data_IF_255951101983
#
_entry.id   IF_255951101983
#
_cell.length_a   1.000
_cell.length_b   1.000
_cell.length_c   1.000
_cell.angle_alpha   90.00
_cell.angle_beta   90.00
_cell.angle_gamma   90.00
#
_symmetry.space_group_name_H-M   'P 1'
#
loop_
_entity.id
_entity.type
_entity.pdbx_description
1 polymer ?
#
# COMPACT_ATOMS: atom_id res chain seq x y z
N UNK A 1 0.37 27.00 -4.80
CA UNK A 1 1.83 27.83 -4.30
C UNK A 1 1.79 29.38 -4.50
N UNK A 2 2.15 29.74 -3.43
CA UNK A 2 1.76 31.44 -3.53
C UNK A 2 3.26 31.65 -3.00
N UNK A 3 4.00 32.55 -3.99
CA UNK A 3 4.95 33.20 -3.99
C UNK A 3 5.34 34.62 -3.72
N UNK A 4 5.66 35.36 -2.63
CA UNK A 4 5.75 36.45 -1.76
C UNK A 4 7.79 37.02 -1.89
N UNK A 5 7.83 37.85 -2.84
CA UNK A 5 9.19 38.92 -3.15
C UNK A 5 9.73 39.45 -1.87
N UNK A 6 9.14 39.72 -0.56
CA UNK A 6 8.57 40.67 0.45
C UNK A 6 7.94 40.12 1.55
N UNK A 7 9.25 39.49 2.66
CA UNK A 7 8.88 39.55 4.05
C UNK A 7 8.50 39.71 4.21
N UNK A 8 7.53 41.04 4.76
CA UNK A 8 6.83 41.43 4.87
C UNK A 8 5.35 41.37 4.49
N UNK A 9 5.04 41.57 2.90
CA UNK A 9 3.63 40.22 2.40
C UNK A 9 4.00 39.18 2.72
N UNK A 10 5.17 38.18 2.90
CA UNK A 10 5.26 36.98 3.15
C UNK A 10 4.41 36.49 4.60
N UNK A 11 4.71 37.52 5.91
CA UNK A 11 4.32 37.07 6.98
C UNK A 11 2.97 37.49 7.26
N UNK A 12 2.64 38.69 6.43
CA UNK A 12 1.18 38.77 6.36
C UNK A 12 0.32 37.64 6.18
N UNK A 13 0.67 36.89 4.44
CA UNK A 13 0.50 35.57 4.12
C UNK A 13 0.10 34.89 5.30
N UNK A 14 1.54 34.56 5.56
CA UNK A 14 1.51 33.50 6.67
C UNK A 14 1.04 33.44 8.00
N UNK A 15 -0.03 34.79 8.29
CA UNK A 15 -0.55 35.19 9.19
C UNK A 15 -2.22 35.24 8.90
N UNK A 16 -2.23 35.07 7.50
CA UNK A 16 -3.91 34.62 7.19
C UNK A 16 -4.28 33.51 7.50
N UNK A 17 -6.14 33.33 7.24
CA UNK A 17 -6.89 32.16 7.45
C UNK A 17 -6.36 31.28 6.60
N UNK A 18 -6.11 31.21 5.40
CA UNK A 18 -4.89 29.96 4.73
C UNK A 18 -4.37 28.94 5.43
N UNK A 19 -4.85 28.06 5.09
CA UNK A 19 -4.01 26.72 5.63
C UNK A 19 -3.13 26.16 4.86
N UNK A 20 -1.56 27.00 4.65
CA UNK A 20 -0.68 26.33 4.77
C UNK A 20 -0.11 25.36 4.91
N UNK A 21 0.67 24.53 4.34
CA UNK A 21 0.87 23.34 4.77
C UNK A 21 2.75 22.49 4.73
N UNK A 22 3.48 24.01 3.95
CA UNK A 22 5.06 23.79 4.37
C UNK A 22 4.99 25.44 3.42
N UNK A 23 6.36 25.73 4.15
CA UNK A 23 6.79 27.18 4.13
C UNK A 23 8.56 27.13 3.58
N UNK A 24 8.71 27.68 2.72
CA UNK A 24 10.25 27.47 1.98
C UNK A 24 10.35 29.18 2.12
N UNK A 25 11.57 29.56 2.87
CA UNK A 25 11.65 30.65 3.50
C UNK A 25 13.07 31.02 3.01
N UNK A 26 13.31 31.95 2.40
CA UNK A 26 14.81 32.59 1.80
C UNK A 26 15.31 32.97 3.55
N UNK A 27 16.36 32.07 3.86
CA UNK A 27 16.87 32.86 5.31
C UNK A 27 18.24 33.46 4.86
N UNK A 28 17.96 34.74 5.81
CA UNK A 28 18.83 35.89 5.87
C UNK A 28 18.97 35.89 7.19
N UNK A 29 20.62 35.52 7.61
CA UNK A 29 21.26 35.90 8.86
C UNK A 29 21.00 36.92 9.37
N UNK A 30 20.03 37.23 11.12
CA UNK A 30 20.38 38.26 11.86
C UNK A 30 19.19 39.38 11.35
N UNK A 31 17.90 38.98 9.89
CA UNK A 31 17.00 39.59 9.78
C UNK A 31 15.72 39.04 10.51
N UNK A 32 15.28 40.57 11.28
CA UNK A 32 14.30 40.47 11.83
C UNK A 32 13.23 39.61 11.37
N UNK A 33 12.67 40.22 10.30
CA UNK A 33 11.60 39.83 9.46
C UNK A 33 11.61 38.34 9.13
N UNK A 34 12.69 38.26 8.71
CA UNK A 34 12.53 36.86 8.53
C UNK A 34 12.67 35.80 9.71
N UNK A 35 13.28 36.10 10.65
CA UNK A 35 12.80 35.40 12.42
C UNK A 35 11.37 35.19 12.26
N UNK A 36 10.34 36.51 12.12
CA UNK A 36 9.33 36.33 12.75
C UNK A 36 8.75 36.19 11.30
N UNK A 37 8.78 35.58 10.31
CA UNK A 37 7.87 34.93 9.52
C UNK A 37 8.34 33.47 9.71
N UNK A 38 9.43 32.40 9.89
CA UNK A 38 9.81 31.45 10.79
C UNK A 38 9.12 30.91 11.73
N UNK A 39 8.96 32.11 12.40
CA UNK A 39 8.05 32.01 14.00
C UNK A 39 6.90 32.11 13.72
N UNK A 40 6.27 32.69 13.17
CA UNK A 40 4.78 32.65 12.16
C UNK A 40 4.10 31.42 11.79
N UNK A 41 4.98 30.86 10.71
CA UNK A 41 4.77 29.62 10.38
C UNK A 41 4.92 28.10 11.41
N UNK A 42 6.10 28.24 12.40
CA UNK A 42 6.50 27.43 13.30
C UNK A 42 4.98 27.58 14.17
N UNK A 43 4.80 28.61 15.10
CA UNK A 43 3.14 28.48 16.16
C UNK A 43 2.31 28.21 15.35
N UNK A 44 2.29 27.86 13.83
CA UNK A 44 0.71 27.60 13.30
C UNK A 44 1.41 25.89 13.16
N UNK A 45 2.35 25.15 13.45
CA UNK A 45 2.75 23.81 13.05
C UNK A 45 3.09 23.74 11.51
N UNK A 46 3.02 25.41 10.74
CA UNK A 46 3.60 24.97 9.47
C UNK A 46 5.47 24.83 9.47
N UNK A 47 5.63 23.66 8.45
CA UNK A 47 6.94 23.23 8.92
C UNK A 47 7.77 24.26 7.83
N UNK A 48 8.63 24.38 8.11
CA UNK A 48 9.83 25.27 7.41
C UNK A 48 11.25 24.70 6.89
N UNK A 49 11.53 24.84 5.51
CA UNK A 49 12.40 24.67 4.85
C UNK A 49 13.34 25.92 4.70
N UNK A 50 14.33 26.43 5.04
CA UNK A 50 15.45 27.12 4.69
C UNK A 50 16.21 27.06 3.50
N UNK A 51 15.82 28.10 2.85
CA UNK A 51 16.79 28.28 1.62
C UNK A 51 18.08 29.23 1.96
N UNK A 52 19.25 29.10 2.04
CA UNK A 52 20.19 30.07 2.79
C UNK A 52 21.12 30.03 1.81
N UNK A 53 22.28 30.71 1.30
CA UNK A 53 23.48 31.17 0.40
C UNK A 53 24.51 30.42 0.56
N UNK A 54 24.59 29.60 2.14
CA UNK A 54 25.85 28.82 2.51
C UNK A 54 25.41 27.65 3.36
N UNK A 55 26.13 26.44 3.26
CA UNK A 55 25.92 25.84 4.28
C UNK A 55 25.96 26.37 5.92
N UNK A 56 26.68 27.43 5.88
CA UNK A 56 27.20 27.69 7.40
C UNK A 56 25.68 28.51 7.48
N UNK A 57 25.32 29.25 6.89
CA UNK A 57 23.89 29.65 7.19
C UNK A 57 22.90 29.34 7.55
N UNK A 58 22.60 28.44 6.56
CA UNK A 58 21.92 27.08 6.39
C UNK A 58 21.82 26.71 8.61
N UNK A 59 23.19 25.98 8.75
CA UNK A 59 22.91 25.63 9.69
C UNK A 59 23.10 26.55 10.73
N UNK A 60 22.94 28.02 10.93
CA UNK A 60 22.50 28.82 11.61
C UNK A 60 21.15 28.75 11.84
N UNK A 61 20.65 29.06 10.73
CA UNK A 61 18.96 28.68 10.65
C UNK A 61 18.33 27.49 11.65
N UNK A 62 19.07 26.17 11.57
CA UNK A 62 18.74 25.27 12.19
C UNK A 62 18.97 25.36 13.64
N UNK A 63 19.75 25.88 14.06
CA UNK A 63 20.18 26.50 15.50
C UNK A 63 19.52 27.12 15.87
N UNK A 64 18.59 28.45 15.02
CA UNK A 64 18.49 29.60 15.61
C UNK A 64 16.88 29.03 15.36
N UNK A 65 16.00 28.21 14.61
CA UNK A 65 15.16 27.97 15.06
C UNK A 65 14.92 26.13 14.81
N UNK A 66 15.02 25.87 15.55
CA UNK A 66 15.38 24.05 15.95
C UNK A 66 13.67 23.31 15.90
N UNK A 67 13.26 23.87 16.72
CA UNK A 67 12.07 23.59 16.14
C UNK A 67 10.93 23.66 15.16
N UNK A 68 11.05 24.64 14.14
CA UNK A 68 10.18 25.38 13.20
C UNK A 68 10.68 24.63 12.02
N UNK A 69 12.10 24.46 11.33
CA UNK A 69 13.18 24.72 10.72
C UNK A 69 13.29 23.11 10.63
N UNK A 70 12.83 22.71 9.45
CA UNK A 70 12.99 21.23 9.35
C UNK A 70 14.28 20.79 8.48
N UNK A 71 14.51 21.43 7.86
CA UNK A 71 15.74 21.20 6.65
C UNK A 71 16.03 22.59 6.51
N UNK A 72 17.59 22.91 5.88
CA UNK A 72 17.70 23.60 5.00
C UNK A 72 18.63 23.03 3.63
N UNK A 73 18.76 24.34 2.48
CA UNK A 73 19.27 23.56 1.53
C UNK A 73 20.33 25.20 1.29
N UNK A 74 21.41 25.04 0.37
CA UNK A 74 22.53 26.05 0.09
C UNK A 74 21.98 26.28 -1.15
N UNK A 75 21.63 27.78 -1.50
CA UNK A 75 21.27 28.20 -3.17
C UNK A 75 22.59 28.03 -4.02
N UNK A 76 24.14 27.55 -3.54
CA UNK A 76 25.25 27.75 -4.62
C UNK A 76 25.42 25.63 -4.59
N UNK A 77 24.26 24.76 -4.46
CA UNK A 77 24.18 23.89 -4.67
C UNK A 77 23.61 23.49 -5.69
N UNK A 78 24.34 22.81 -7.17
CA UNK A 78 23.22 22.68 -7.93
C UNK A 78 22.11 21.96 -7.67
N UNK A 79 21.85 20.74 -7.00
CA UNK A 79 20.87 20.00 -7.07
C UNK A 79 20.04 20.31 -5.25
N UNK A 80 19.93 21.29 -5.24
CA UNK A 80 19.54 21.69 -3.81
C UNK A 80 18.48 22.05 -3.90
N UNK A 81 17.63 22.43 -4.95
CA UNK A 81 16.41 22.66 -5.55
C UNK A 81 15.68 21.36 -5.56
N UNK A 82 16.26 20.65 -6.56
CA UNK A 82 15.42 19.22 -6.46
C UNK A 82 15.76 18.13 -5.11
N UNK A 83 16.55 18.08 -4.35
CA UNK A 83 16.20 18.13 -2.64
C UNK A 83 15.47 18.22 -2.03
N UNK A 84 14.98 19.94 -2.36
CA UNK A 84 14.38 20.27 -1.54
C UNK A 84 12.51 20.00 -1.87
N UNK A 85 12.31 19.35 -3.11
CA UNK A 85 10.90 19.11 -3.61
C UNK A 85 10.65 17.63 -3.44
N UNK A 86 12.12 16.86 -3.27
CA UNK A 86 11.78 15.89 -2.79
C UNK A 86 11.40 15.68 -1.24
N UNK A 87 12.33 16.61 -0.26
CA UNK A 87 11.59 16.62 1.24
C UNK A 87 10.51 17.49 1.32
N UNK A 88 9.68 18.28 0.16
CA UNK A 88 8.69 19.12 0.48
C UNK A 88 7.92 17.69 -0.34
N UNK A 89 7.93 17.09 -0.49
CA UNK A 89 6.38 15.89 -1.14
C UNK A 89 6.74 15.13 0.55
N UNK A 90 8.02 14.62 0.65
CA UNK A 90 7.86 13.83 1.75
C UNK A 90 7.18 14.20 3.20
N UNK A 91 7.53 15.22 3.64
CA UNK A 91 6.62 16.13 4.49
C UNK A 91 5.30 15.88 4.61
N UNK A 92 4.77 16.26 3.28
CA UNK A 92 3.26 16.18 2.69
C UNK A 92 2.71 14.55 3.15
N UNK A 93 3.36 13.90 2.15
CA UNK A 93 3.42 12.72 2.43
C UNK A 93 3.71 11.70 3.81
N UNK A 94 4.38 12.28 4.70
CA UNK A 94 4.43 11.78 5.80
C UNK A 94 3.51 11.73 6.96
N UNK A 95 2.54 12.48 6.91
CA UNK A 95 1.24 12.93 7.27
C UNK A 95 0.13 11.78 7.60
N UNK A 96 0.42 10.47 6.28
CA UNK A 96 -0.60 9.56 6.62
C UNK A 96 0.45 8.68 7.20
N UNK A 97 1.23 8.42 7.35
CA UNK A 97 2.45 7.11 8.34
C UNK A 97 2.38 7.48 9.62
N UNK A 98 2.50 6.38 10.01
CA UNK A 98 2.91 6.69 11.67
C UNK A 98 3.99 5.79 12.17
N UNK A 99 4.87 6.24 13.05
CA UNK A 99 6.09 5.84 13.01
C UNK A 99 6.28 5.29 14.76
N UNK A 100 6.49 3.62 15.22
CA UNK A 100 6.62 3.23 16.70
C UNK A 100 7.86 3.32 16.84
N UNK A 101 7.52 3.74 18.43
CA UNK A 101 9.35 4.26 19.15
C UNK A 101 9.07 2.72 20.05
N UNK A 102 9.83 1.39 20.09
CA UNK A 102 9.92 0.35 21.12
C UNK A 102 10.81 0.51 21.90
N UNK A 103 11.03 0.61 23.64
CA UNK A 103 12.07 0.85 24.28
C UNK A 103 11.67 1.22 25.43
N UNK A 104 12.71 1.18 26.24
CA UNK A 104 13.02 2.33 27.37
C UNK A 104 12.36 3.38 27.54
N UNK A 105 12.10 4.04 28.44
CA UNK A 105 11.78 5.52 27.95
C UNK A 105 12.86 6.03 28.80
N UNK A 106 12.94 7.70 28.13
CA UNK A 106 14.45 8.26 28.79
C UNK A 106 14.95 9.49 27.55
N UNK A 107 15.58 9.91 27.67
CA UNK A 107 16.53 10.61 26.47
C UNK A 107 16.72 11.01 25.44
N UNK A 108 16.99 9.05 24.62
CA UNK A 108 16.83 8.88 23.22
C UNK A 108 15.49 8.80 22.65
N UNK A 109 14.27 8.51 23.79
CA UNK A 109 12.74 8.15 23.30
C UNK A 109 12.64 9.43 22.96
N UNK A 110 12.72 10.52 23.70
CA UNK A 110 12.63 12.13 23.46
C UNK A 110 13.09 12.57 22.62
N UNK A 111 14.30 12.18 21.65
CA UNK A 111 14.89 13.22 21.00
C UNK A 111 14.75 12.51 19.31
N UNK A 112 14.51 10.90 19.69
CA UNK A 112 13.73 10.26 18.39
C UNK A 112 12.36 10.93 18.30
N UNK A 113 11.84 11.20 19.07
CA UNK A 113 10.42 11.42 19.13
C UNK A 113 10.39 12.78 18.39
N UNK A 114 11.09 13.84 19.05
CA UNK A 114 11.08 15.31 18.44
C UNK A 114 11.76 15.61 17.11
N UNK A 115 12.56 14.59 16.49
CA UNK A 115 13.19 14.64 15.35
C UNK A 115 12.31 14.27 14.36
N UNK A 116 11.30 12.93 14.66
CA UNK A 116 10.50 12.70 14.34
C UNK A 116 9.22 13.57 14.13
N UNK A 117 8.67 14.38 14.56
CA UNK A 117 7.81 15.26 14.68
C UNK A 117 8.28 16.51 13.63
N UNK A 118 9.72 16.50 13.47
CA UNK A 118 10.28 17.88 12.44
C UNK A 118 9.45 17.15 10.94
N UNK A 119 9.72 15.50 10.58
CA UNK A 119 8.83 14.62 9.45
C UNK A 119 7.81 14.40 9.63
N UNK A 120 6.85 15.04 10.39
CA UNK A 120 5.44 14.85 10.38
C UNK A 120 5.04 13.87 10.43
N UNK A 121 5.44 12.57 10.81
CA UNK A 121 4.79 11.35 11.64
C UNK A 121 3.86 10.95 12.62
N UNK A 122 3.11 10.66 12.83
CA UNK A 122 2.22 10.69 13.87
C UNK A 122 3.11 9.81 14.52
N UNK A 123 3.42 10.11 15.57
CA UNK A 123 4.72 8.97 16.61
C UNK A 123 3.60 7.85 17.54
N UNK A 124 4.02 6.77 17.91
CA UNK A 124 3.21 6.12 18.64
C UNK A 124 4.76 5.39 19.28
N UNK A 125 3.94 5.14 20.90
CA UNK A 125 5.27 4.58 21.54
C UNK A 125 4.83 3.80 22.31
N UNK A 126 5.74 2.32 22.45
CA UNK A 126 5.73 1.30 23.34
C UNK A 126 6.71 1.02 24.30
N UNK A 127 6.85 0.61 25.69
CA UNK A 127 7.76 0.51 26.47
C UNK A 127 7.99 -0.99 26.40
N UNK A 128 7.40 -2.16 25.94
CA UNK A 128 7.85 -3.10 25.53
C UNK A 128 7.43 -4.28 24.03
N UNK A 129 7.15 -5.43 24.22
CA UNK A 129 7.24 -6.03 23.00
C UNK A 129 5.26 -6.11 23.19
N UNK A 130 4.92 -6.41 24.10
CA UNK A 130 3.22 -6.42 23.98
C UNK A 130 2.98 -5.20 23.74
N UNK A 131 3.28 -4.11 24.16
CA UNK A 131 2.53 -2.98 23.73
C UNK A 131 2.37 -2.75 22.07
N UNK A 132 4.25 -2.84 21.62
CA UNK A 132 4.73 -2.64 20.26
C UNK A 132 3.53 -3.84 19.28
N UNK A 133 3.36 -4.92 19.48
CA UNK A 133 2.31 -5.39 18.70
C UNK A 133 0.92 -5.34 18.80
N UNK A 134 0.63 -4.86 20.35
CA UNK A 134 -0.94 -4.02 20.04
C UNK A 134 -0.95 -2.89 19.07
N UNK A 135 0.23 -2.34 19.16
CA UNK A 135 0.05 -1.24 18.74
C UNK A 135 -0.13 -1.26 16.92
N UNK A 136 0.82 -2.41 16.54
CA UNK A 136 0.91 -2.58 14.87
C UNK A 136 -0.35 -3.54 14.91
N UNK A 137 -0.95 -4.03 15.43
CA UNK A 137 -2.36 -4.91 15.15
C UNK A 137 -3.57 -3.89 14.93
N UNK A 138 -3.27 -2.40 16.18
CA UNK A 138 -4.33 -1.78 16.07
C UNK A 138 -4.36 -0.72 15.36
N UNK A 139 -3.17 -0.25 14.45
CA UNK A 139 -2.60 0.87 13.80
C UNK A 139 -1.67 -0.08 12.60
N UNK A 140 -2.87 -0.10 11.29
CA UNK A 140 -2.12 -0.50 9.89
C UNK A 140 -1.53 0.72 9.31
N UNK A 141 -1.59 2.14 10.09
CA UNK A 141 -0.70 3.21 9.68
C UNK A 141 0.59 3.25 10.02
N UNK A 142 0.62 1.93 10.52
CA UNK A 142 2.30 2.36 11.55
C UNK A 142 3.27 1.43 10.14
N UNK A 143 4.07 2.41 9.21
CA UNK A 143 5.13 2.01 8.65
C UNK A 143 6.73 1.94 8.85
N UNK A 144 7.08 2.45 10.34
CA UNK A 144 8.29 2.86 10.28
C UNK A 144 8.00 2.34 12.07
N UNK A 145 8.88 1.12 12.05
CA UNK A 145 9.18 0.68 13.81
C UNK A 145 10.86 1.30 13.79
N UNK A 146 10.94 1.90 14.97
CA UNK A 146 12.06 2.13 15.91
C UNK A 146 12.37 1.23 16.71
N UNK A 147 13.65 0.14 17.42
CA UNK A 147 13.76 -0.11 18.11
C UNK A 147 15.05 0.60 19.46
N UNK A 148 14.83 0.68 20.10
CA UNK A 148 15.70 1.75 21.12
C UNK A 148 16.10 1.14 22.40
N UNK A 149 16.81 1.32 23.01
CA UNK A 149 17.74 1.10 24.49
C UNK A 149 17.57 -0.09 25.30
N UNK A 150 17.71 -1.14 23.90
CA UNK A 150 17.20 -2.30 24.74
C UNK A 150 18.75 -3.41 24.28
N UNK A 151 19.10 -4.17 25.08
CA UNK A 151 20.46 -4.80 25.21
C UNK A 151 20.25 -5.42 23.46
N UNK A 152 21.47 -5.67 22.79
CA UNK A 152 21.09 -6.04 21.26
C UNK A 152 20.34 -7.24 21.28
N UNK A 153 20.63 -8.45 22.07
CA UNK A 153 19.94 -9.48 22.10
C UNK A 153 18.48 -9.63 21.95
N UNK A 154 18.43 -8.67 23.06
CA UNK A 154 16.68 -8.68 23.04
C UNK A 154 15.80 -7.79 22.02
N UNK A 155 16.92 -6.90 21.31
CA UNK A 155 16.31 -6.25 20.19
C UNK A 155 16.30 -7.17 19.08
N UNK A 156 17.52 -8.24 18.85
CA UNK A 156 17.34 -9.03 17.55
C UNK A 156 16.50 -9.97 18.12
N UNK A 157 16.30 -10.39 19.07
CA UNK A 157 14.66 -11.17 19.28
C UNK A 157 13.44 -10.72 18.80
N UNK A 158 13.02 -9.09 19.13
CA UNK A 158 11.69 -8.34 18.95
C UNK A 158 11.68 -8.40 17.44
N UNK A 159 12.85 -8.18 16.59
CA UNK A 159 12.95 -7.44 15.30
C UNK A 159 12.45 -8.83 15.01
N UNK A 160 13.08 -9.89 15.14
CA UNK A 160 12.67 -11.41 14.28
C UNK A 160 11.49 -11.45 15.07
N UNK A 161 10.91 -11.30 16.13
CA UNK A 161 9.36 -11.67 15.98
C UNK A 161 8.69 -10.93 15.12
N UNK A 162 9.26 -9.65 14.91
CA UNK A 162 8.15 -8.96 14.48
C UNK A 162 8.26 -9.41 12.32
N UNK A 163 9.62 -10.11 12.51
CA UNK A 163 9.47 -10.22 11.00
C UNK A 163 8.58 -12.15 10.33
N UNK A 164 7.80 -12.53 11.66
CA UNK A 164 7.22 -13.64 11.24
C UNK A 164 6.11 -12.98 10.87
N UNK A 165 5.50 -11.87 11.19
CA UNK A 165 4.27 -11.15 10.94
C UNK A 165 4.32 -10.29 9.75
N UNK A 166 5.09 -9.18 9.99
CA UNK A 166 5.52 -8.32 9.00
C UNK A 166 6.79 -8.32 8.09
N UNK A 167 6.27 -8.58 6.76
CA UNK A 167 7.81 -7.99 5.47
C UNK A 167 8.51 -6.72 5.76
N UNK A 168 9.49 -6.64 5.09
CA UNK A 168 9.97 -5.62 4.89
C UNK A 168 9.42 -4.84 3.78
N UNK A 169 8.46 -4.97 3.14
CA UNK A 169 7.54 -4.72 2.25
C UNK A 169 6.59 -3.87 3.21
N UNK A 170 6.34 -4.09 4.13
CA UNK A 170 4.96 -3.77 5.01
C UNK A 170 5.16 -2.54 6.14
N UNK A 171 6.68 -2.94 6.61
CA UNK A 171 6.76 -2.39 7.98
C UNK A 171 8.98 -2.27 7.75
N UNK A 172 9.23 -1.00 7.50
CA UNK A 172 10.64 -0.95 7.87
C UNK A 172 10.64 -0.93 9.53
N UNK A 173 12.07 -1.77 9.70
CA UNK A 173 12.40 -1.88 11.08
C UNK A 173 13.99 -1.41 11.40
N UNK A 174 13.90 -0.14 11.74
CA UNK A 174 15.63 0.16 12.60
C UNK A 174 15.72 -0.04 14.07
N UNK A 175 17.21 -0.23 14.20
CA UNK A 175 17.41 -0.47 15.16
C UNK A 175 18.37 0.26 15.81
N UNK A 176 18.40 1.33 16.83
CA UNK A 176 19.50 1.76 17.40
C UNK A 176 20.46 0.66 18.44
N UNK A 177 21.43 1.18 17.79
CA UNK A 177 22.91 0.43 18.51
C UNK A 177 23.88 1.49 19.06
N UNK A 178 24.43 1.10 20.07
CA UNK A 178 25.64 1.97 20.76
C UNK A 178 26.59 1.94 20.00
N UNK A 179 27.68 2.85 19.99
CA UNK A 179 29.08 3.12 19.17
C UNK A 179 29.66 2.44 20.20
N UNK A 180 29.86 1.49 20.90
CA UNK A 180 31.12 1.00 21.15
C UNK A 180 32.39 0.74 20.25
N UNK A 181 33.99 1.60 20.45
CA UNK A 181 34.96 1.53 20.04
C UNK A 181 35.65 -0.37 19.73
N UNK A 182 34.73 -1.23 19.70
CA UNK A 182 35.34 -2.84 19.89
C UNK A 182 34.50 -3.04 18.62
N UNK A 183 35.28 -4.56 18.30
CA UNK A 183 34.99 -5.78 17.02
C UNK A 183 33.72 -6.50 17.69
N UNK A 184 32.71 -6.31 18.63
CA UNK A 184 31.74 -6.53 19.40
C UNK A 184 30.58 -5.93 18.37
N UNK A 185 30.84 -4.37 18.13
CA UNK A 185 29.88 -3.63 17.53
C UNK A 185 29.23 -3.99 16.51
N UNK A 186 30.17 -4.28 15.89
CA UNK A 186 30.05 -5.18 14.26
C UNK A 186 29.61 -6.75 13.95
N UNK A 187 29.95 -7.35 15.17
CA UNK A 187 29.31 -8.41 15.29
C UNK A 187 27.28 -8.07 16.00
N UNK A 188 27.54 -7.38 16.61
CA UNK A 188 26.07 -6.55 16.80
C UNK A 188 25.54 -6.29 15.84
N UNK A 189 25.94 -5.52 15.12
CA UNK A 189 25.64 -4.57 14.01
C UNK A 189 25.10 -6.18 12.68
N UNK A 190 25.52 -6.98 12.69
CA UNK A 190 25.28 -8.18 11.61
C UNK A 190 23.82 -9.14 12.55
N UNK A 191 24.22 -9.36 13.94
CA UNK A 191 23.12 -9.65 14.09
C UNK A 191 21.46 -9.12 13.93
N UNK A 192 21.55 -8.05 14.94
CA UNK A 192 20.26 -6.85 14.08
C UNK A 192 19.67 -7.23 12.65
N UNK A 193 20.92 -6.52 11.86
CA UNK A 193 20.72 -7.16 10.11
C UNK A 193 20.15 -8.41 9.72
N UNK A 194 20.56 -9.79 10.55
CA UNK A 194 20.33 -11.21 9.97
C UNK A 194 18.84 -11.52 10.48
N UNK A 195 18.89 -10.75 11.72
CA UNK A 195 17.28 -10.99 12.57
C UNK A 195 16.60 -9.93 11.51
N UNK A 196 16.82 -9.08 10.91
CA UNK A 196 15.63 -8.60 9.80
C UNK A 196 15.63 -7.30 9.95
N UNK A 197 16.56 -6.39 10.78
CA UNK A 197 16.34 -4.90 10.39
C UNK A 197 16.61 -4.65 9.47
N UNK A 198 16.17 -3.27 8.47
CA UNK A 198 16.64 -2.62 7.77
C UNK A 198 17.36 -1.55 7.72
N UNK A 199 17.48 -1.19 8.75
CA UNK A 199 19.08 -0.77 8.86
C UNK A 199 19.71 -0.15 10.53
N UNK A 200 20.86 0.08 10.63
CA UNK A 200 21.29 0.53 12.16
C UNK A 200 20.93 2.07 11.92
N UNK A 201 20.52 2.72 13.25
CA UNK A 201 21.26 3.92 14.20
C UNK A 201 22.14 4.08 14.92
N UNK A 202 22.91 4.25 14.59
CA UNK A 202 24.09 4.26 15.24
C UNK A 202 24.39 5.22 16.14
N UNK A 203 24.36 5.24 17.56
CA UNK A 203 24.55 6.56 18.59
C UNK A 203 26.28 6.96 19.00
N UNK A 204 27.04 8.11 19.18
CA UNK A 204 25.64 9.53 19.71
C UNK A 204 25.24 10.29 18.13
N UNK A 205 23.72 10.41 17.94
CA UNK A 205 23.17 10.53 17.10
C UNK A 205 22.66 11.67 16.48
N UNK A 206 23.36 11.84 15.48
CA UNK A 206 23.24 13.32 14.68
C UNK A 206 22.14 13.86 13.98
N UNK A 207 21.61 15.04 14.09
CA UNK A 207 19.72 15.21 13.70
C UNK A 207 19.61 15.29 12.31
N UNK A 208 20.77 15.69 11.73
CA UNK A 208 20.76 15.55 9.87
C UNK A 208 21.15 14.23 9.26
N UNK A 209 22.25 12.85 10.44
CA UNK A 209 22.14 12.32 9.47
C UNK A 209 20.92 11.03 9.75
N UNK A 210 20.57 11.74 10.46
CA UNK A 210 19.25 10.33 11.26
C UNK A 210 18.24 10.76 10.85
N UNK A 211 17.75 12.00 10.35
CA UNK A 211 16.75 12.56 9.43
C UNK A 211 16.84 11.81 8.14
N UNK A 212 18.19 12.18 7.67
CA UNK A 212 18.04 11.45 6.21
C UNK A 212 18.30 10.15 5.68
N UNK A 213 19.02 9.35 7.04
CA UNK A 213 18.56 8.13 7.39
C UNK A 213 17.15 7.50 7.40
N UNK A 214 15.95 7.87 8.11
CA UNK A 214 14.64 8.08 7.66
C UNK A 214 14.47 8.69 6.42
N UNK A 215 14.35 9.38 5.84
CA UNK A 215 14.11 9.35 4.22
C UNK A 215 14.63 8.36 3.39
N UNK A 216 15.41 8.00 3.35
CA UNK A 216 16.00 7.27 2.74
C UNK A 216 15.22 5.98 2.86
N UNK A 217 15.65 4.99 4.17
CA UNK A 217 14.37 4.32 4.48
C UNK A 217 13.00 3.83 3.92
N UNK A 218 12.86 5.40 4.69
CA UNK A 218 11.04 5.71 3.85
C UNK A 218 11.00 5.72 2.21
N UNK A 219 11.92 6.29 1.25
CA UNK A 219 12.06 6.14 0.11
C UNK A 219 12.23 4.69 -0.38
N UNK A 220 12.89 3.99 -0.14
CA UNK A 220 13.17 2.30 -0.16
C UNK A 220 11.71 1.94 0.21
N UNK A 221 11.12 1.99 0.72
CA UNK A 221 10.05 1.61 1.31
C UNK A 221 8.95 1.78 0.62
N UNK A 222 8.67 3.44 0.09
CA UNK A 222 7.62 3.54 -1.06
C UNK A 222 7.63 3.14 -2.29
N UNK A 223 9.23 3.23 -2.67
CA UNK A 223 9.63 2.43 -3.91
C UNK A 223 9.39 1.04 -4.19
N UNK A 224 9.80 0.37 -3.18
CA UNK A 224 8.92 -1.26 -3.08
C UNK A 224 7.78 -1.44 -3.49
N UNK A 225 7.12 -0.60 -2.42
CA UNK A 225 5.11 -0.81 -2.72
C UNK A 225 4.89 -0.43 -3.99
N UNK A 226 5.77 0.97 -4.45
CA UNK A 226 5.45 1.02 -6.06
C UNK A 226 5.69 -0.25 -7.19
N UNK A 227 6.87 -0.59 -6.79
CA UNK A 227 7.21 -2.02 -7.65
C UNK A 227 6.17 -2.89 -7.37
N UNK A 228 5.60 -3.32 -6.05
CA UNK A 228 4.50 -4.45 -5.93
C UNK A 228 3.65 -4.24 -5.97
N UNK A 229 3.07 -2.78 -6.25
CA UNK A 229 1.93 -2.63 -6.64
C UNK A 229 1.89 -2.31 -8.64
N UNK A 230 2.81 -2.30 -9.14
CA UNK A 230 3.50 -2.41 -10.67
C UNK A 230 3.37 -3.84 -11.41
N UNK A 231 3.77 -4.72 -10.10
CA UNK A 231 4.23 -5.86 -10.07
C UNK A 231 2.87 -7.17 -10.45
N UNK A 232 1.54 -5.91 -8.90
CA UNK A 232 0.69 -6.81 -9.16
C UNK A 232 -0.74 -6.70 -9.45
N UNK A 233 -0.52 -5.35 -10.45
CA UNK A 233 -1.68 -4.71 -11.07
C UNK A 233 -1.84 -4.32 -12.09
N UNK A 234 -2.85 -4.43 -13.22
CA UNK A 234 -2.61 -4.44 -14.53
C UNK A 234 -2.35 -2.64 -14.92
N UNK A 235 -2.19 -2.06 -15.45
CA UNK A 235 -1.83 -0.58 -15.60
C UNK A 235 -3.18 0.02 -16.37
N UNK A 236 -3.82 -0.81 -17.01
CA UNK A 236 -4.84 -0.24 -18.06
C UNK A 236 -6.14 -0.26 -17.07
N UNK A 237 -6.28 -1.59 -16.75
CA UNK A 237 -7.87 -1.83 -15.74
C UNK A 237 -7.84 -1.25 -14.30
N UNK A 238 -6.21 -1.64 -13.82
CA UNK A 238 -6.48 -1.01 -11.86
C UNK A 238 -6.54 -2.31 -11.06
N UNK A 239 -7.09 -3.07 -11.73
CA UNK A 239 -7.32 -4.89 -11.10
C UNK A 239 -6.35 -5.51 -11.07
N UNK A 240 -6.15 -6.39 -10.27
CA UNK A 240 -4.70 -7.23 -9.72
C UNK A 240 -4.80 -8.02 -11.07
N UNK A 241 -3.53 -8.29 -11.66
CA UNK A 241 -2.87 -8.79 -12.70
C UNK A 241 -3.38 -9.98 -12.04
N UNK A 242 -2.82 -11.36 -13.04
CA UNK A 242 -2.48 -12.84 -12.74
C UNK A 242 -1.66 -12.77 -11.24
N UNK A 243 -0.32 -11.93 -11.12
CA UNK A 243 -0.01 -12.34 -10.02
C UNK A 243 -0.71 -11.69 -8.49
N UNK A 244 -0.98 -10.85 -8.49
CA UNK A 244 -1.38 -10.30 -7.71
C UNK A 244 -3.21 -11.03 -7.06
N UNK A 245 -3.61 -11.46 -8.34
CA UNK A 245 -4.68 -12.42 -7.94
C UNK A 245 -4.64 -13.81 -7.32
N UNK A 246 -3.48 -14.19 -7.67
CA UNK A 246 -2.80 -15.50 -7.20
C UNK A 246 -2.50 -15.35 -5.75
N UNK A 247 -1.56 -13.95 -5.02
CA UNK A 247 -1.14 -13.71 -4.10
C UNK A 247 -2.13 -13.67 -3.01
N UNK A 248 -3.71 -13.03 -3.69
CA UNK A 248 -4.60 -12.80 -2.68
C UNK A 248 -5.62 -13.70 -2.46
N UNK A 249 -5.38 -14.65 -3.68
CA UNK A 249 -6.41 -16.08 -3.62
C UNK A 249 -5.92 -16.89 -2.71
N UNK A 250 -4.51 -17.12 -2.34
CA UNK A 250 -3.96 -18.04 -1.94
C UNK A 250 -4.19 -17.76 -0.05
N UNK A 251 -4.47 -16.61 0.44
CA UNK A 251 -4.75 -16.23 1.38
C UNK A 251 -6.36 -16.67 1.73
N UNK A 252 -7.45 -16.78 1.03
CA UNK A 252 -7.84 -16.51 0.83
C UNK A 252 -9.03 -18.09 0.91
N UNK A 253 -7.79 -19.02 -0.25
CA UNK A 253 -8.09 -20.54 -0.08
C UNK A 253 -7.67 -21.18 1.29
N UNK A 254 -6.29 -20.51 2.00
CA UNK A 254 -6.08 -21.49 3.04
C UNK A 254 -7.21 -21.35 4.22
N UNK A 255 -7.65 -19.81 3.87
CA UNK A 255 -8.95 -19.02 4.90
C UNK A 255 -10.11 -20.59 4.93
N UNK A 256 -10.61 -20.79 3.64
CA UNK A 256 -11.44 -21.63 3.29
C UNK A 256 -11.64 -22.65 3.85
N UNK A 257 -10.00 -23.38 3.54
CA UNK A 257 -10.26 -24.86 3.78
C UNK A 257 -9.88 -24.92 5.28
N UNK A 258 -9.37 -24.08 6.06
CA UNK A 258 -9.64 -24.10 7.66
C UNK A 258 -11.19 -23.65 8.35
N UNK A 259 -11.79 -22.58 7.52
CA UNK A 259 -13.20 -22.01 8.23
C UNK A 259 -14.58 -22.87 7.84
N UNK A 260 -14.08 -23.77 6.57
CA UNK A 260 -15.92 -24.06 5.93
C UNK A 260 -16.46 -23.06 5.05
N UNK A 261 -15.69 -22.36 5.24
CA UNK A 261 -16.03 -21.36 4.13
C UNK A 261 -16.03 -21.95 2.22
N UNK A 262 -17.56 -21.46 1.61
CA UNK A 262 -17.45 -21.92 0.15
C UNK A 262 -16.71 -20.67 -0.65
N UNK A 263 -15.59 -21.12 -1.28
CA UNK A 263 -15.27 -20.53 -2.42
C UNK A 263 -15.11 -21.19 -3.76
N UNK A 264 -15.58 -19.82 -4.41
CA UNK A 264 -15.47 -20.36 -6.22
C UNK A 264 -14.58 -19.35 -6.69
N UNK A 265 -14.44 -20.29 -7.86
CA UNK A 265 -13.83 -19.09 -9.15
C UNK A 265 -14.48 -19.02 -10.14
N UNK A 266 -14.61 -17.79 -11.44
CA UNK A 266 -15.15 -17.23 -12.42
C UNK A 266 -14.14 -17.09 -13.61
N UNK A 267 -13.87 -17.50 -14.67
CA UNK A 267 -13.85 -17.03 -15.66
C UNK A 267 -14.67 -16.56 -16.52
N UNK A 268 -14.53 -14.61 -16.39
CA UNK A 268 -15.11 -14.23 -17.74
C UNK A 268 -14.18 -13.73 -19.03
N UNK A 269 -14.25 -14.51 -19.91
CA UNK A 269 -13.86 -14.04 -21.78
C UNK A 269 -14.55 -13.24 -22.63
N UNK A 270 -13.79 -12.29 -22.85
CA UNK A 270 -14.56 -11.28 -24.11
C UNK A 270 -15.03 -11.97 -25.22
N UNK A 271 -15.73 -12.05 -25.76
CA UNK A 271 -16.58 -12.34 -27.38
C UNK A 271 -15.16 -12.06 -28.18
N UNK A 272 -14.75 -12.27 -28.94
CA UNK A 272 -14.42 -11.56 -30.48
C UNK A 272 -13.53 -10.45 -30.06
N UNK A 273 -12.27 -10.31 -28.77
CA UNK A 273 -11.53 -9.28 -28.75
C UNK A 273 -10.54 -9.47 -29.33
N UNK A 274 -9.87 -10.36 -29.85
CA UNK A 274 -8.84 -10.07 -30.87
C UNK A 274 -9.18 -9.71 -32.70
N UNK A 275 -10.80 -10.30 -33.01
CA UNK A 275 -10.91 -9.21 -34.23
C UNK A 275 -11.42 -7.54 -33.57
N UNK A 276 -11.86 -7.49 -32.89
CA UNK A 276 -12.46 -6.03 -32.41
C UNK A 276 -11.18 -5.33 -31.75
N UNK A 277 -10.04 -5.47 -31.55
CA UNK A 277 -8.63 -4.97 -31.62
C UNK A 277 -8.09 -4.94 -32.58
N UNK A 278 -8.17 -5.59 -33.74
CA UNK A 278 -7.83 -5.88 -35.27
C UNK A 278 -8.51 -4.64 -36.03
N UNK A 279 -9.32 -4.63 -35.69
CA UNK A 279 -10.82 -3.69 -36.80
C UNK A 279 -11.02 -2.28 -36.40
N UNK A 280 -10.73 -2.00 -34.62
CA UNK A 280 -11.13 -0.58 -34.21
C UNK A 280 -10.06 -0.23 -33.15
N UNK A 281 -8.88 -0.39 -33.93
CA UNK A 281 -7.32 -0.34 -33.26
C UNK A 281 -7.27 -0.47 -31.46
N UNK A 282 -5.90 -0.38 -31.57
CA UNK A 282 -5.32 -0.80 -29.64
C UNK A 282 -6.43 0.05 -28.70
N UNK A 283 -6.16 1.22 -29.15
CA UNK A 283 -6.83 2.10 -28.13
C UNK A 283 -8.40 1.54 -27.62
N UNK A 284 -9.47 1.48 -28.71
CA UNK A 284 -10.62 1.22 -28.48
C UNK A 284 -10.66 -0.21 -27.25
N UNK A 285 -9.87 -0.89 -27.84
CA UNK A 285 -9.80 -2.20 -26.76
C UNK A 285 -9.47 -2.13 -25.73
N UNK A 286 -8.18 -1.06 -25.20
CA UNK A 286 -8.14 -0.39 -24.20
C UNK A 286 -9.52 0.31 -23.36
N UNK A 287 -9.88 0.88 -23.93
CA UNK A 287 -11.07 1.72 -23.61
C UNK A 287 -12.11 0.64 -23.03
N UNK A 288 -12.74 0.08 -23.99
CA UNK A 288 -13.56 -1.14 -23.69
C UNK A 288 -13.45 -1.96 -22.43
N UNK A 289 -12.28 -2.44 -22.19
CA UNK A 289 -11.40 -3.31 -21.05
C UNK A 289 -11.43 -2.56 -19.89
N UNK A 290 -10.58 -1.33 -20.22
CA UNK A 290 -11.25 0.08 -19.03
C UNK A 290 -12.60 -0.18 -18.06
N UNK A 291 -13.19 -0.26 -19.19
CA UNK A 291 -14.60 0.14 -19.03
C UNK A 291 -15.52 -1.47 -18.04
N UNK A 292 -15.20 -2.72 -18.87
CA UNK A 292 -15.61 -3.41 -18.12
C UNK A 292 -14.75 -4.21 -16.97
N UNK A 293 -13.46 -3.54 -17.00
CA UNK A 293 -13.20 -4.09 -15.61
C UNK A 293 -13.56 -2.71 -14.14
N UNK A 294 -13.96 -1.66 -14.24
CA UNK A 294 -14.95 -1.06 -13.25
C UNK A 294 -16.21 -1.51 -13.17
N UNK A 295 -17.22 -2.13 -14.23
CA UNK A 295 -18.12 -2.69 -14.24
C UNK A 295 -18.02 -4.22 -13.50
N UNK A 296 -17.15 -5.01 -13.65
CA UNK A 296 -16.68 -5.59 -12.97
C UNK A 296 -16.48 -5.70 -11.17
N UNK A 297 -15.60 -4.66 -10.83
CA UNK A 297 -15.62 -4.43 -9.84
C UNK A 297 -16.88 -3.73 -9.13
N UNK A 298 -18.03 -3.26 -9.65
CA UNK A 298 -19.46 -2.73 -8.79
C UNK A 298 -19.77 -3.99 -8.44
N UNK A 299 -20.19 -5.01 -9.63
CA UNK A 299 -20.75 -6.49 -9.31
C UNK A 299 -20.11 -7.47 -8.73
N UNK A 300 -18.86 -7.52 -8.07
CA UNK A 300 -18.46 -8.03 -6.92
C UNK A 300 -18.21 -7.30 -5.49
N UNK A 301 -18.04 -8.48 -4.23
CA UNK A 301 -17.63 -7.61 -3.28
C UNK A 301 -16.68 -7.37 -2.38
N UNK A 302 -16.34 -6.31 -1.70
CA UNK A 302 -15.06 -5.73 -1.33
C UNK A 302 -14.16 -7.06 -0.69
N UNK A 303 -14.28 -8.08 -0.75
CA UNK A 303 -13.82 -9.18 0.22
C UNK A 303 -14.12 -10.37 -1.15
N UNK A 304 -14.22 -10.52 -2.43
CA UNK A 304 -14.03 -10.70 -3.62
C UNK A 304 -13.02 -10.92 -4.06
N UNK A 305 -11.85 -11.09 -4.99
CA UNK A 305 -11.01 -10.77 -5.71
C UNK A 305 -11.29 -10.26 -7.30
N UNK A 306 -11.53 -9.32 -7.55
CA UNK A 306 -11.43 -9.40 -9.29
C UNK A 306 -9.89 -9.25 -10.18
N UNK A 307 -9.69 -9.85 -11.13
CA UNK A 307 -8.15 -9.51 -11.51
C UNK A 307 -8.37 -10.27 -13.12
N UNK A 308 -7.16 -9.42 -13.78
CA UNK A 308 -7.09 -9.26 -14.83
C UNK A 308 -5.63 -10.45 -15.30
N UNK A 309 -6.33 -11.55 -16.11
CA UNK A 309 -5.50 -12.73 -16.36
C UNK A 309 -5.21 -12.54 -18.14
N UNK A 310 -5.62 -12.24 -18.53
CA UNK A 310 -4.95 -11.89 -20.03
C UNK A 310 -5.68 -10.43 -21.05
N UNK A 311 -5.39 -10.25 -21.90
CA UNK A 311 -6.22 -8.95 -22.78
C UNK A 311 -7.57 -9.06 -22.72
N UNK A 312 -8.14 -10.50 -22.84
CA UNK A 312 -9.61 -10.17 -23.16
C UNK A 312 -10.35 -11.35 -21.83
N UNK A 313 -9.44 -11.50 -20.77
CA UNK A 313 -9.62 -12.46 -19.65
C UNK A 313 -9.77 -11.81 -17.98
N UNK A 314 -10.59 -12.13 -17.54
CA UNK A 314 -11.06 -11.39 -16.08
C UNK A 314 -11.52 -12.59 -15.22
N UNK A 315 -10.43 -12.93 -14.02
CA UNK A 315 -10.92 -14.03 -13.21
C UNK A 315 -11.29 -13.33 -12.04
N UNK A 316 -12.16 -13.99 -11.63
CA UNK A 316 -13.14 -13.35 -9.81
C UNK A 316 -13.28 -15.01 -8.94
N UNK A 317 -12.11 -14.68 -7.99
CA UNK A 317 -12.30 -15.38 -6.43
C UNK A 317 -13.22 -15.32 -5.80
N UNK A 318 -14.53 -15.87 -5.51
CA UNK A 318 -15.81 -15.33 -4.46
C UNK A 318 -15.74 -15.88 -3.50
N UNK A 319 -16.31 -15.08 -2.30
CA UNK A 319 -16.08 -15.93 -0.94
C UNK A 319 -17.95 -16.26 -0.99
N UNK A 320 -18.25 -17.08 -0.20
CA UNK A 320 -19.58 -17.63 -0.13
C UNK A 320 -20.72 -17.41 -0.66
N UNK A 321 -20.71 -18.17 -1.87
CA UNK A 321 -20.93 -17.82 -2.95
C UNK A 321 -22.17 -19.61 -2.83
N UNK A 322 -23.70 -19.12 -2.73
CA UNK A 322 -23.87 -20.54 -3.34
C UNK A 322 -24.43 -20.97 -4.38
N UNK A 323 -23.93 -22.45 -4.07
CA UNK A 323 -24.51 -23.04 -5.46
C UNK A 323 -25.94 -22.86 -6.37
N UNK A 324 -27.03 -22.90 -5.54
CA UNK A 324 -28.64 -22.40 -6.08
C UNK A 324 -28.74 -21.28 -6.21
N UNK A 325 -27.50 -20.30 -5.95
CA UNK A 325 -27.55 -18.67 -6.40
C UNK A 325 -26.88 -18.41 -7.91
N UNK A 326 -25.77 -19.31 -7.47
CA UNK A 326 -24.92 -19.10 -9.32
C UNK A 326 -25.07 -18.94 -10.82
N UNK A 327 -26.06 -19.92 -10.57
CA UNK A 327 -26.90 -19.79 -12.24
C UNK A 327 -27.40 -18.13 -12.56
N UNK A 328 -28.47 -17.85 -11.47
CA UNK A 328 -29.16 -16.56 -11.67
C UNK A 328 -28.04 -15.28 -11.30
N UNK A 329 -27.32 -15.44 -10.31
CA UNK A 329 -26.09 -14.47 -10.00
C UNK A 329 -24.93 -14.48 -11.55
N UNK A 330 -25.25 -15.41 -11.93
CA UNK A 330 -23.86 -14.68 -13.37
C UNK A 330 -25.10 -14.26 -14.87
N UNK A 331 -25.90 -14.72 -14.91
CA UNK A 331 -27.09 -14.92 -15.62
C UNK A 331 -27.37 -12.77 -15.45
N UNK A 332 -27.42 -12.66 -14.25
CA UNK A 332 -27.59 -11.22 -14.23
C UNK A 332 -26.30 -10.36 -14.32
N UNK A 333 -25.03 -10.60 -14.07
CA UNK A 333 -23.68 -10.16 -14.40
C UNK A 333 -23.61 -9.86 -15.37
N UNK A 334 -23.80 -10.77 -16.27
CA UNK A 334 -23.14 -11.70 -18.01
C UNK A 334 -24.13 -9.69 -18.43
N UNK A 335 -25.65 -10.22 -18.53
CA UNK A 335 -26.22 -8.81 -18.61
C UNK A 335 -25.88 -7.72 -18.56
N UNK A 336 -25.77 -7.12 -17.43
CA UNK A 336 -25.37 -5.86 -17.14
C UNK A 336 -23.64 -5.71 -17.52
N UNK A 337 -22.71 -6.58 -17.52
CA UNK A 337 -21.76 -6.55 -18.43
C UNK A 337 -21.80 -6.11 -19.85
N UNK A 338 -22.90 -7.13 -20.65
CA UNK A 338 -23.37 -6.65 -22.08
C UNK A 338 -23.80 -5.87 -22.31
N UNK A 339 -24.53 -5.01 -21.27
CA UNK A 339 -25.13 -3.93 -21.65
C UNK A 339 -24.16 -2.65 -21.77
N UNK A 340 -23.38 -2.84 -21.63
CA UNK A 340 -21.95 -1.72 -21.56
C UNK A 340 -21.85 -1.34 -22.72
N UNK A 341 -22.42 -0.35 -23.07
CA UNK A 341 -21.89 0.58 -24.60
C UNK A 341 -20.67 1.30 -24.17
N UNK A 342 -19.44 1.00 -25.23
CA UNK A 342 -18.27 1.84 -25.50
C UNK A 342 -18.12 2.82 -27.08
N UNK A 343 -17.94 3.75 -26.73
CA UNK A 343 -18.29 5.07 -27.90
C UNK A 343 -16.41 5.14 -28.39
N UNK A 344 -16.32 4.56 -28.89
CA UNK A 344 -14.87 4.90 -30.24
C UNK A 344 -15.21 5.79 -31.31
N UNK A 345 -14.51 6.59 -31.21
CA UNK A 345 -14.57 7.88 -32.55
C UNK A 345 -16.01 7.44 -33.49
N UNK A 346 -17.18 7.79 -32.60
CA UNK A 346 -18.90 7.72 -32.57
C UNK A 346 -18.99 6.24 -33.21
N UNK A 347 -18.35 5.05 -32.95
CA UNK A 347 -18.49 3.74 -33.12
C UNK A 347 -19.02 3.73 -31.81
N UNK A 348 -20.26 2.70 -31.63
CA UNK A 348 -20.74 1.86 -30.64
C UNK A 348 -20.13 0.83 -30.61
N UNK A 349 -19.50 0.14 -29.25
CA UNK A 349 -18.55 -1.17 -29.65
C UNK A 349 -19.68 -1.94 -28.05
N UNK A 350 -20.23 -3.21 -28.30
CA UNK A 350 -20.61 -3.98 -27.24
C UNK A 350 -19.76 -5.27 -27.22
N UNK A 351 -19.79 -5.83 -25.61
CA UNK A 351 -19.00 -7.01 -25.48
C UNK A 351 -19.75 -7.82 -25.59
N UNK A 352 -19.68 -9.19 -25.81
CA UNK A 352 -20.27 -10.35 -24.71
C UNK A 352 -19.45 -11.24 -24.74
N UNK A 353 -19.85 -12.13 -23.90
CA UNK A 353 -18.88 -13.14 -22.43
C UNK A 353 -18.80 -14.35 -22.23
N UNK A 354 -18.17 -15.52 -22.71
CA UNK A 354 -18.13 -16.69 -22.00
C UNK A 354 -17.43 -16.50 -20.75
N UNK A 355 -18.25 -17.66 -20.06
CA UNK A 355 -18.33 -17.36 -18.35
C UNK A 355 -18.52 -19.14 -17.74
N UNK A 356 -17.17 -19.46 -17.56
CA UNK A 356 -16.52 -20.64 -16.92
C UNK A 356 -16.57 -19.79 -15.20
N UNK A 357 -17.05 -21.74 -14.24
CA UNK A 357 -17.44 -21.52 -13.28
C UNK A 357 -16.88 -22.42 -12.16
N UNK A 358 -15.87 -22.66 -11.66
CA UNK A 358 -15.57 -23.70 -10.08
C UNK A 358 -16.36 -23.02 -8.99
N UNK A 359 -17.10 -23.91 -8.39
CA UNK A 359 -17.87 -23.76 -7.56
C UNK A 359 -17.56 -24.48 -6.23
N UNK A 360 -16.73 -25.31 -6.57
CA UNK A 360 -16.27 -26.69 -5.92
C UNK A 360 -14.71 -26.07 -4.93
N UNK A 361 -14.23 -26.62 -3.89
CA UNK A 361 -13.32 -25.99 -3.58
C UNK A 361 -12.13 -27.09 -3.71
N UNK A 362 -11.31 -27.24 -4.44
CA UNK A 362 -10.46 -27.98 -4.18
C UNK A 362 -9.22 -28.17 -3.43
N UNK A 363 -7.86 -28.54 -3.50
CA UNK A 363 -6.93 -28.56 -2.62
C UNK A 363 -6.21 -27.45 -2.73
N UNK A 364 -5.95 -27.45 -4.24
CA UNK A 364 -4.96 -26.23 -4.73
C UNK A 364 -6.25 -25.35 -5.11
N UNK A 365 -5.71 -23.87 -4.67
CA UNK A 365 -6.81 -23.08 -5.85
C UNK A 365 -6.09 -23.07 -7.28
N UNK A 366 -5.36 -23.24 -7.52
CA UNK A 366 -4.92 -23.59 -9.38
C UNK A 366 -5.11 -24.41 -9.92
N UNK A 367 -6.16 -25.55 -9.44
CA UNK A 367 -6.75 -26.52 -10.27
C UNK A 367 -7.86 -26.00 -9.97
N UNK A 368 -8.83 -25.21 -9.15
CA UNK A 368 -10.04 -24.08 -9.42
C UNK A 368 -10.10 -23.19 -10.85
N UNK A 369 -8.74 -22.61 -10.60
CA UNK A 369 -8.42 -21.87 -11.81
C UNK A 369 -8.89 -22.17 -13.02
N UNK A 370 -7.77 -24.03 -13.38
CA UNK A 370 -7.88 -24.45 -14.02
C UNK A 370 -9.59 -24.58 -14.88
N UNK A 371 -10.14 -25.67 -13.72
CA UNK A 371 -11.39 -25.72 -13.79
C UNK A 371 -12.48 -24.78 -14.64
N UNK A 372 -12.57 -23.78 -14.30
CA UNK A 372 -13.12 -22.24 -14.43
C UNK A 372 -12.43 -22.26 -16.19
N UNK A 373 -11.77 -21.89 -16.03
CA UNK A 373 -10.79 -21.46 -17.41
C UNK A 373 -11.47 -22.52 -18.26
N UNK A 374 -11.11 -23.72 -18.22
CA UNK A 374 -11.48 -24.93 -19.24
C UNK A 374 -13.33 -24.50 -19.48
N UNK A 375 -14.15 -24.11 -18.32
CA UNK A 375 -15.78 -24.50 -18.15
C UNK A 375 -15.42 -23.17 -19.18
N UNK A 376 -14.95 -22.15 -19.66
CA UNK A 376 -14.92 -21.15 -20.36
C UNK A 376 -14.70 -21.51 -21.10
N UNK A 377 -13.45 -21.84 -21.39
CA UNK A 377 -13.24 -22.60 -23.43
C UNK A 377 -14.43 -23.28 -23.66
N UNK A 378 -15.10 -24.19 -22.94
CA UNK A 378 -16.05 -25.28 -23.33
C UNK A 378 -17.54 -24.15 -23.74
N UNK A 379 -17.73 -22.69 -22.77
CA UNK A 379 -18.94 -22.08 -23.23
C UNK A 379 -18.40 -21.30 -24.63
N UNK A 380 -17.65 -21.15 -24.53
CA UNK A 380 -17.03 -20.51 -26.07
C UNK A 380 -16.98 -21.51 -27.13
N UNK A 381 -16.47 -22.55 -27.74
CA UNK A 381 -16.62 -23.75 -28.26
C UNK A 381 -17.70 -24.22 -28.23
N UNK A 382 -19.25 -24.11 -27.53
CA UNK A 382 -20.48 -24.31 -27.83
C UNK A 382 -21.34 -23.21 -27.95
N UNK A 383 -20.68 -21.93 -28.17
CA UNK A 383 -20.94 -20.19 -28.19
C UNK A 383 -22.68 -20.28 -27.26
N UNK A 384 -22.11 -20.85 -25.82
CA UNK A 384 -23.11 -21.18 -24.62
C UNK A 384 -23.86 -19.80 -24.28
N UNK A 385 -24.98 -19.47 -24.35
CA UNK A 385 -25.37 -17.98 -23.92
C UNK A 385 -25.19 -17.84 -22.35
N UNK A 386 -25.33 -18.93 -21.44
CA UNK A 386 -25.07 -19.45 -20.27
C UNK A 386 -23.93 -19.55 -19.58
N UNK A 387 -23.55 -19.40 -18.30
CA UNK A 387 -22.34 -19.81 -17.55
C UNK A 387 -22.13 -21.15 -17.22
N UNK A 388 -21.12 -22.03 -17.97
CA UNK A 388 -20.59 -23.38 -17.35
C UNK A 388 -20.62 -23.42 -16.17
N UNK A 389 -20.91 -23.99 -15.44
CA UNK A 389 -20.74 -24.46 -14.29
C UNK A 389 -20.21 -25.89 -13.85
N UNK A 390 -19.13 -25.92 -13.13
CA UNK A 390 -18.54 -26.74 -12.34
C UNK A 390 -18.83 -26.90 -10.95
N UNK A 391 -18.59 -27.93 -10.73
CA UNK A 391 -19.22 -28.75 -8.95
C UNK A 391 -20.44 -28.02 -8.74
N UNK A 392 -21.72 -28.53 -9.48
CA UNK A 392 -23.17 -28.69 -8.63
C UNK A 392 -23.39 -29.77 -8.65
N UNK A 393 -22.92 -30.50 -8.35
CA UNK A 393 -23.45 -32.24 -8.03
C UNK A 393 -23.00 -32.20 -5.78
N UNK A 394 -23.71 -32.02 -5.48
CA UNK A 394 -24.18 -32.74 -4.01
C UNK A 394 -25.44 -32.84 -3.55
N UNK A 395 -26.76 -33.26 -4.41
CA UNK A 395 -27.50 -33.34 -3.47
C UNK A 395 -27.55 -34.82 -3.10
N UNK A 396 -27.44 -35.19 -1.57
CA UNK A 396 -27.41 -36.63 -0.61
C UNK A 396 -29.02 -36.89 -1.39
N UNK A 397 -29.22 -38.06 -1.84
CA UNK A 397 -30.29 -38.52 -2.16
C UNK A 397 -31.01 -39.29 -0.56
N UNK A 398 -31.40 -38.32 0.01
CA UNK A 398 -32.20 -38.99 1.33
C UNK A 398 -32.28 -39.91 0.86
N UNK A 399 -32.87 -40.99 0.23
CA UNK A 399 -33.50 -42.54 0.21
C UNK A 399 -34.59 -42.59 1.64
N UNK A 400 -35.43 -42.02 1.42
CA UNK A 400 -36.85 -42.43 2.79
C UNK A 400 -37.17 -43.49 2.80
N UNK A 401 -36.52 -44.77 3.38
CA UNK A 401 -37.04 -45.91 4.21
C UNK A 401 -38.25 -45.72 4.70
N UNK A 402 -39.17 -45.53 4.27
CA UNK A 402 -40.67 -46.25 4.77
C UNK A 402 -40.44 -47.68 4.88
N UNK A 403 -40.29 -47.47 6.41
CA UNK A 403 -40.76 -48.65 7.31
C UNK A 403 -41.60 -48.68 7.65
N UNK A 404 -42.78 -49.47 6.76
CA UNK A 404 -43.96 -49.69 7.23
C UNK A 404 -44.06 -50.83 7.86
N UNK A 405 -44.09 -50.52 9.38
CA UNK A 405 -44.60 -51.56 10.68
C UNK A 405 -46.13 -52.22 10.73
N UNK A 406 -46.01 -53.20 9.77
CA UNK A 406 -47.29 -54.03 9.84
C UNK A 406 -47.18 -55.00 10.99
N UNK A 407 -48.23 -54.84 11.25
CA UNK A 407 -48.43 -55.74 12.75
C UNK A 407 -48.21 -57.12 12.81
N UNK A 408 -47.88 -57.34 13.60
CA UNK A 408 -48.43 -59.28 15.02
C UNK A 408 -48.38 -58.89 16.46
#
# INVERSE_FOLDING_TARGET
MTESRDLVAARKLARSEQAWRLGVVQYLPGDSECASLIEALGKRGVPVLALADSIEEGGQALKAFPEYVTDFFSADSADAMERLLLLADRLLWNQGMHALLVGPRGELRTRLNDMLRLRRFRIMEADDAQGMFGALQADVGVRLLIVQGMSEKEAAALVAQVRLQWTRNELVVLACVDSCASTACDEIGLLLVKSGADDLIRQPLGRTLFLRQIDRAMALFEYNQGYKRAATVDRVTGLVNRRGFLERGLALHANAKRGNLGLSTAMFRVEGFGRMRRLHAPMAAELLRKRLAQEMQRNFRNNDVVGQFGPDEFMVLMVGMKPDSAKTFFAAVKERLESIEATFQGRRIHARFHIGVCMELHDDLREMLVIAQEASHLAERKESPEAVIRGLNAAPVIESHHVTTGAS
#
